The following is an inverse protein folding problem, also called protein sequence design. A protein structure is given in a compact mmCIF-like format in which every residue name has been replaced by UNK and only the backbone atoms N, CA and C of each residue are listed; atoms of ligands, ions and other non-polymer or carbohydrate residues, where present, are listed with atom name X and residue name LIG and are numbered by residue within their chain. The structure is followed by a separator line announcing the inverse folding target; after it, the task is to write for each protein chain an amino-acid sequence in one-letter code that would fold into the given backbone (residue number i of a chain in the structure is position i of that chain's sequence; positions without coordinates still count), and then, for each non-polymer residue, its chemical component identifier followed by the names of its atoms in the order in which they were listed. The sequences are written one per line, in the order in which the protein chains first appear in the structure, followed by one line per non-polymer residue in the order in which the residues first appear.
data_IF_443748159984
#
_entry.id   IF_443748159984
#
_cell.length_a   1.000
_cell.length_b   1.000
_cell.length_c   1.000
_cell.angle_alpha   90.00
_cell.angle_beta   90.00
_cell.angle_gamma   90.00
#
_symmetry.space_group_name_H-M   'P 1'
#
loop_
_entity.id
_entity.type
_entity.pdbx_description
1 polymer ?
#
# COMPACT_ATOMS: atom_id res chain seq x y z
N UNK A 1 15.41 7.75 0.95
CA UNK A 1 16.42 7.51 0.33
C UNK A 1 15.98 6.64 -1.08
N UNK A 2 15.85 7.48 -2.44
CA UNK A 2 15.50 6.54 -3.70
C UNK A 2 15.96 5.14 -3.32
N UNK A 3 15.17 4.30 -4.13
CA UNK A 3 15.84 2.64 -4.47
C UNK A 3 16.03 1.82 -2.76
N UNK A 4 16.14 2.94 -1.75
CA UNK A 4 16.07 2.42 -0.57
C UNK A 4 14.94 1.21 -0.09
N UNK A 5 13.74 0.59 -0.38
CA UNK A 5 12.98 -0.24 -0.45
C UNK A 5 13.49 -1.52 -1.16
N UNK A 6 13.69 -1.00 -2.22
CA UNK A 6 14.31 -2.54 -3.14
C UNK A 6 15.40 -3.06 -2.53
N UNK A 7 16.56 -2.45 -1.90
CA UNK A 7 17.25 -2.41 -1.29
C UNK A 7 16.92 -3.85 0.26
N UNK A 8 16.19 -3.33 0.77
CA UNK A 8 15.83 -3.89 1.68
C UNK A 8 14.89 -5.36 1.57
N UNK A 9 14.26 -5.14 0.48
CA UNK A 9 13.38 -6.44 -0.22
C UNK A 9 14.63 -7.37 -0.92
N UNK A 10 15.80 -6.74 -1.63
CA UNK A 10 16.82 -7.80 -1.56
C UNK A 10 17.28 -8.67 -0.48
N UNK A 11 17.80 -7.58 0.95
CA UNK A 11 18.26 -8.33 2.04
C UNK A 11 16.90 -9.46 2.77
N UNK A 12 16.12 -9.08 2.33
CA UNK A 12 14.89 -9.89 3.27
C UNK A 12 15.10 -11.29 2.04
N UNK A 13 15.63 -11.47 1.34
CA UNK A 13 16.15 -12.21 -0.01
C UNK A 13 14.58 -12.69 -0.85
N UNK A 14 13.86 -11.06 -1.48
CA UNK A 14 13.08 -11.27 -2.15
C UNK A 14 13.63 -10.94 -3.60
N UNK A 15 13.06 -12.06 -4.67
CA UNK A 15 13.57 -12.46 -5.76
C UNK A 15 13.02 -10.73 -6.25
N UNK A 16 14.21 -10.23 -7.27
CA UNK A 16 13.89 -9.14 -8.22
C UNK A 16 12.91 -9.11 -9.54
N UNK A 17 12.56 -10.94 -9.97
CA UNK A 17 11.40 -10.23 -11.06
C UNK A 17 10.04 -10.37 -10.37
N UNK A 18 9.89 -10.38 -9.03
CA UNK A 18 8.59 -9.83 -8.89
C UNK A 18 8.54 -8.79 -7.93
N UNK A 19 9.38 -8.17 -8.08
CA UNK A 19 9.81 -6.64 -7.71
C UNK A 19 9.19 -5.98 -8.67
N UNK A 20 8.31 -4.90 -8.82
CA UNK A 20 7.87 -4.43 -10.61
C UNK A 20 8.09 -2.62 -9.72
N UNK A 21 8.38 -1.83 -10.87
CA UNK A 21 7.76 -0.33 -10.67
C UNK A 21 6.79 0.19 -10.66
N UNK A 22 6.34 1.02 -10.37
CA UNK A 22 4.99 1.99 -10.23
C UNK A 22 4.28 1.79 -12.02
N UNK A 23 5.59 2.13 -12.49
CA UNK A 23 4.67 2.41 -14.40
C UNK A 23 4.43 1.12 -14.90
N UNK A 24 5.30 0.19 -14.38
CA UNK A 24 4.62 -1.75 -15.14
C UNK A 24 3.76 -2.29 -14.11
N UNK A 25 3.17 -1.79 -12.98
CA UNK A 25 2.58 -2.49 -11.93
C UNK A 25 1.11 -1.86 -11.64
N UNK A 26 1.25 -0.64 -12.18
CA UNK A 26 -0.46 0.21 -12.10
C UNK A 26 -1.15 -0.22 -13.01
N UNK A 27 -1.22 -0.74 -14.01
CA UNK A 27 -2.18 -1.35 -14.97
C UNK A 27 -2.72 -2.32 -14.54
N UNK A 28 -1.98 -3.51 -13.80
CA UNK A 28 -2.64 -4.69 -13.35
C UNK A 28 -3.53 -4.21 -12.19
N UNK A 29 -3.71 -3.16 -11.35
CA UNK A 29 -4.73 -3.24 -10.44
C UNK A 29 -6.09 -3.58 -10.82
N UNK A 30 -6.58 -3.15 -11.76
CA UNK A 30 -7.97 -3.64 -12.24
C UNK A 30 -8.13 -5.61 -12.22
N UNK A 31 -7.37 -6.36 -12.28
CA UNK A 31 -7.82 -7.40 -12.60
C UNK A 31 -7.20 -7.95 -11.20
N UNK A 32 -6.35 -7.43 -10.38
CA UNK A 32 -5.88 -7.76 -9.18
C UNK A 32 -6.84 -8.32 -8.25
N UNK A 33 -6.98 -9.13 -7.64
CA UNK A 33 -8.07 -9.85 -6.69
C UNK A 33 -7.83 -8.96 -5.20
N UNK A 34 -6.38 -9.05 -4.50
CA UNK A 34 -5.94 -8.14 -3.43
C UNK A 34 -4.94 -7.60 -3.13
N UNK A 35 -4.77 -6.58 -2.92
CA UNK A 35 -3.64 -5.59 -2.56
C UNK A 35 -3.42 -5.16 -1.06
N UNK A 36 -2.34 -5.63 -0.55
CA UNK A 36 -1.64 -6.02 0.78
C UNK A 36 -0.95 -4.13 1.11
N UNK A 37 -1.50 -3.06 1.30
CA UNK A 37 -0.73 -2.20 1.76
C UNK A 37 -0.34 -2.49 2.76
N UNK A 38 1.29 -2.30 3.47
CA UNK A 38 2.06 -2.34 4.04
C UNK A 38 2.77 -1.10 4.99
N UNK A 39 1.98 -0.46 5.91
CA UNK A 39 2.91 0.82 6.35
C UNK A 39 3.09 1.86 5.27
N UNK A 40 2.31 1.62 4.23
CA UNK A 40 2.44 2.62 2.68
C UNK A 40 1.04 3.78 3.20
N UNK A 41 1.27 5.24 2.84
CA UNK A 41 0.34 6.24 2.97
C UNK A 41 0.17 6.93 1.60
N UNK A 42 0.91 7.86 1.83
CA UNK A 42 1.32 9.07 0.53
C UNK A 42 1.28 9.04 -0.38
N UNK A 43 1.87 7.48 -0.52
CA UNK A 43 2.35 6.75 -1.97
C UNK A 43 0.89 5.95 -2.66
N UNK A 44 -0.20 5.70 -1.78
CA UNK A 44 -1.66 5.18 -2.03
C UNK A 44 -2.43 5.65 -1.89
N UNK A 45 -2.39 7.45 -1.86
CA UNK A 45 -3.53 8.41 -1.65
C UNK A 45 -3.96 9.14 -2.74
N UNK A 46 -5.38 8.37 -2.80
CA UNK A 46 -6.49 8.69 -3.95
C UNK A 46 -6.52 10.69 -4.10
N UNK A 47 -6.10 10.70 -3.56
CA UNK A 47 -6.33 12.34 -3.18
C UNK A 47 -5.53 13.49 -4.36
N UNK A 48 -3.96 12.09 -4.53
CA UNK A 48 -3.45 12.69 -5.74
C UNK A 48 -3.82 13.26 -6.92
N UNK A 49 -4.85 12.26 -7.24
CA UNK A 49 -5.73 12.79 -8.63
C UNK A 49 -6.81 13.02 -8.63
N UNK A 50 -7.71 12.44 -7.21
CA UNK A 50 -8.98 13.20 -7.17
C UNK A 50 -9.30 14.55 -6.51
N UNK A 51 -8.37 15.09 -6.21
CA UNK A 51 -8.29 16.35 -5.42
C UNK A 51 -7.46 17.43 -6.17
N UNK A 52 -7.71 18.41 -6.58
CA UNK A 52 -7.04 19.60 -7.14
C UNK A 52 -6.41 20.37 -6.16
N UNK A 53 -7.01 20.54 -5.22
CA UNK A 53 -6.51 21.05 -4.01
C UNK A 53 -5.69 20.14 -2.91
N UNK A 54 -5.63 19.27 -2.82
CA UNK A 54 -4.45 18.75 -1.65
C UNK A 54 -2.88 18.83 -2.15
N UNK A 55 -2.02 18.91 -1.17
CA UNK A 55 -1.07 19.23 -0.86
C UNK A 55 -0.10 18.26 -1.95
N UNK A 56 -0.76 17.08 -1.99
CA UNK A 56 -0.16 15.90 -3.34
C UNK A 56 -0.81 15.86 -4.37
N UNK A 57 -1.81 16.88 -5.19
CA UNK A 57 -1.86 16.57 -6.37
C UNK A 57 -1.12 16.60 -7.59
N UNK A 58 -1.10 15.82 -8.15
CA UNK A 58 -0.35 15.35 -9.36
C UNK A 58 0.74 14.75 -9.06
N UNK A 59 1.22 14.15 -7.71
CA UNK A 59 1.97 12.90 -7.25
C UNK A 59 1.89 11.88 -7.91
N UNK A 60 2.51 11.07 -8.47
CA UNK A 60 2.44 9.92 -8.98
C UNK A 60 2.11 8.66 -8.04
N UNK A 61 1.64 7.98 -7.61
CA UNK A 61 0.92 6.96 -6.67
C UNK A 61 0.35 5.60 -7.33
N UNK A 62 0.70 4.38 -6.38
CA UNK A 62 -0.43 2.95 -6.62
C UNK A 62 -1.46 3.60 -6.91
N UNK A 63 -2.53 3.04 -7.53
CA UNK A 63 -3.89 2.84 -7.68
C UNK A 63 -4.38 2.06 -7.45
N UNK A 64 -3.86 1.69 -6.11
CA UNK A 64 -4.45 0.17 -5.38
C UNK A 64 -5.46 0.05 -5.05
N UNK A 65 -6.59 1.60 -5.25
CA UNK A 65 -8.15 1.48 -5.18
C UNK A 65 -8.63 0.81 -6.07
N UNK A 66 -8.15 0.69 -7.63
CA UNK A 66 -8.57 -0.51 -8.66
C UNK A 66 -8.90 -0.93 -8.54
N UNK A 67 -7.99 -2.52 -7.68
CA UNK A 67 -8.47 -3.77 -7.28
C UNK A 67 -9.52 -4.08 -6.36
N UNK A 68 -9.77 -5.44 -6.82
CA UNK A 68 -11.24 -6.13 -6.17
C UNK A 68 -11.35 -5.62 -4.46
N UNK A 69 -9.89 -6.05 -3.77
CA UNK A 69 -10.53 -6.04 -2.53
C UNK A 69 -8.51 -5.34 -2.02
N UNK A 70 -8.69 -4.27 -1.15
CA UNK A 70 -7.85 -3.18 -0.34
C UNK A 70 -7.63 -3.98 0.88
N UNK A 71 -6.71 -4.24 1.25
CA UNK A 71 -6.22 -3.94 2.85
C UNK A 71 -4.67 -3.46 3.25
N UNK A 72 -5.40 -2.56 4.18
CA UNK A 72 -4.41 -1.16 4.85
C UNK A 72 -3.88 -1.64 6.26
N UNK A 73 -2.71 -1.81 6.19
CA UNK A 73 -1.99 -2.62 7.50
C UNK A 73 -1.10 -1.43 8.24
N UNK A 74 -1.80 -0.31 9.11
CA UNK A 74 -0.57 0.32 9.64
C UNK A 74 -1.50 0.67 11.35
N UNK A 75 -0.85 1.46 12.43
CA UNK A 75 -1.18 1.31 13.74
C UNK A 75 -2.41 2.34 14.19
N UNK A 76 -2.59 3.31 13.11
CA UNK A 76 -4.12 3.83 13.80
C UNK A 76 -5.05 4.20 12.22
N UNK A 77 -5.65 5.20 12.37
CA UNK A 77 -6.41 6.21 11.09
C UNK A 77 -5.20 7.40 11.17
N UNK A 78 -4.51 7.48 11.64
CA UNK A 78 -3.40 8.57 11.97
C UNK A 78 -2.99 9.24 10.04
N UNK A 79 -2.67 10.30 9.72
CA UNK A 79 -2.13 11.02 8.82
C UNK A 79 -0.40 10.26 8.11
N UNK A 80 -0.13 10.60 7.30
CA UNK A 80 1.12 10.63 7.01
C UNK A 80 1.85 11.82 6.82
N UNK A 81 3.30 11.67 5.99
CA UNK A 81 3.76 12.57 6.11
C UNK A 81 3.97 13.94 5.49
N UNK A 82 2.60 13.51 4.23
CA UNK A 82 2.18 15.08 3.82
C UNK A 82 0.86 15.54 4.84
N UNK A 83 0.68 14.89 5.80
CA UNK A 83 -0.34 15.43 7.22
C UNK A 83 -1.68 15.38 6.29
N UNK A 84 -2.29 14.83 5.37
CA UNK A 84 -3.22 14.92 4.67
C UNK A 84 -4.27 13.48 4.99
N UNK A 85 -5.23 13.24 5.39
CA UNK A 85 -6.26 12.36 5.44
C UNK A 85 -5.76 11.83 4.13
N UNK A 86 -6.66 9.64 3.92
CA UNK A 86 -6.26 9.65 2.95
C UNK A 86 -7.54 8.32 2.20
N UNK A 87 -8.42 8.91 1.37
CA UNK A 87 -9.24 8.75 1.05
C UNK A 87 -10.11 7.26 0.75
N UNK A 88 -9.04 6.48 0.32
CA UNK A 88 -9.02 5.39 0.22
C UNK A 88 -9.38 4.36 1.18
N UNK A 89 -9.14 4.88 2.73
CA UNK A 89 -9.20 4.33 3.58
C UNK A 89 -10.75 4.13 4.03
N UNK A 90 -11.65 4.75 3.71
CA UNK A 90 -13.11 4.99 3.70
C UNK A 90 -13.55 3.84 2.20
N UNK A 91 -12.79 3.72 1.32
CA UNK A 91 -13.38 3.24 0.62
C UNK A 91 -14.16 2.09 0.94
N UNK A 92 -15.53 1.31 -0.36
CA UNK A 92 -16.58 0.36 0.18
C UNK A 92 -15.18 -1.12 0.05
N UNK A 93 -14.51 -0.95 -0.95
CA UNK A 93 -13.29 -2.63 -1.02
C UNK A 93 -12.11 -2.11 0.06
N UNK A 94 -12.07 -1.23 0.34
CA UNK A 94 -10.92 -1.35 1.43
C UNK A 94 -11.39 -1.99 2.77
N UNK A 95 -10.49 -2.94 3.22
CA UNK A 95 -10.66 -3.00 5.19
C UNK A 95 -9.57 -2.50 5.59
N UNK A 96 -9.20 -2.35 7.11
CA UNK A 96 -8.33 -1.63 7.96
C UNK A 96 -7.60 -2.88 8.77
N UNK A 97 -6.47 -3.41 8.75
CA UNK A 97 -6.05 -4.48 9.77
C UNK A 97 -5.34 -3.54 10.53
N UNK A 98 -5.58 -3.00 11.44
CA UNK A 98 -4.98 -2.19 12.79
C UNK A 98 -3.87 -2.70 13.65
N UNK A 99 -2.81 -2.52 13.67
CA UNK A 99 -1.62 -2.77 14.19
C UNK A 99 -0.25 -2.60 13.85
N UNK A 100 0.48 -3.06 14.66
CA UNK A 100 2.20 -3.03 13.97
C UNK A 100 2.50 -4.11 13.11
N UNK A 101 3.19 -3.39 12.02
CA UNK A 101 3.27 -4.27 10.71
C UNK A 101 3.73 -5.24 10.97
N UNK A 102 4.96 -5.77 12.26
CA UNK A 102 6.04 -6.68 12.38
C UNK A 102 4.83 -7.86 12.70
N UNK A 103 4.37 -7.20 13.68
CA UNK A 103 3.22 -7.88 14.48
C UNK A 103 2.18 -8.47 13.64
N UNK A 104 0.97 -8.27 13.39
CA UNK A 104 0.51 -8.18 12.30
C UNK A 104 1.29 -9.12 10.73
N UNK A 105 2.25 -8.92 10.08
CA UNK A 105 2.75 -10.11 9.08
C UNK A 105 2.97 -11.32 9.98
N UNK A 106 3.52 -11.36 11.40
CA UNK A 106 4.22 -12.37 11.57
C UNK A 106 3.51 -13.69 12.21
N UNK A 107 1.84 -12.79 12.58
CA UNK A 107 0.45 -13.48 12.77
C UNK A 107 -0.02 -13.94 11.10
N UNK A 108 0.02 -13.44 9.92
CA UNK A 108 -0.65 -13.85 8.76
C UNK A 108 0.20 -15.02 8.86
N UNK A 109 1.29 -14.86 8.93
CA UNK A 109 2.54 -16.38 8.04
C UNK A 109 2.07 -17.25 9.09
N UNK A 110 2.30 -17.28 10.31
CA UNK A 110 1.49 -18.34 11.25
C UNK A 110 0.49 -18.95 10.61
N UNK A 111 -0.65 -17.92 10.25
CA UNK A 111 -2.13 -18.64 10.10
C UNK A 111 -2.06 -19.56 8.99
N UNK A 112 -1.01 -19.06 7.86
CA UNK A 112 -0.59 -19.26 6.22
C UNK A 112 -0.08 -20.98 6.52
N UNK A 113 1.00 -20.64 7.50
CA UNK A 113 1.32 -21.97 7.65
C UNK A 113 0.75 -23.05 8.61
N UNK A 114 -0.30 -22.43 9.46
CA UNK A 114 -1.23 -23.59 10.10
C UNK A 114 -2.52 -23.63 9.36
N UNK A 115 -2.84 -23.25 7.98
CA UNK A 115 -3.95 -23.34 7.49
C UNK A 115 -3.38 -24.60 5.84
#
# INVERSE_FOLDING_TARGET
MPGQLNVLLAEAGVPYDVVLEMEEINHDFPDTDLVLVIGANDTVNSAAQEDPNSIIAGMPVLEVWKSKQVIVMKRSLGVGYAAVDNPIFYKANTSMLLGDAKKTCDALASKVREG
#
